data_IF_856528563782
#
_entry.id   IF_856528563782
#
_cell.length_a   1.000
_cell.length_b   1.000
_cell.length_c   1.000
_cell.angle_alpha   90.00
_cell.angle_beta   90.00
_cell.angle_gamma   90.00
#
_symmetry.space_group_name_H-M   'P 1'
#
loop_
_entity.id
_entity.type
_entity.pdbx_description
1 polymer ?
#
# COMPACT_ATOMS: atom_id res chain seq x y z
N UNK A 1 -18.57 18.58 -6.07
CA UNK A 1 -16.80 19.41 -7.42
C UNK A 1 -17.45 18.47 -8.94
N UNK A 2 -16.48 17.42 -8.95
CA UNK A 2 -16.51 16.51 -9.89
C UNK A 2 -17.83 16.48 -11.04
N UNK A 3 -18.85 16.57 -10.31
CA UNK A 3 -20.74 16.41 -10.94
C UNK A 3 -20.72 17.56 -11.52
N UNK A 4 -20.76 18.35 -10.91
CA UNK A 4 -20.78 19.89 -11.26
C UNK A 4 -19.75 20.53 -12.17
N UNK A 5 -19.00 19.97 -12.99
CA UNK A 5 -17.91 19.84 -13.95
C UNK A 5 -18.22 19.45 -14.97
N UNK A 6 -18.76 17.97 -15.01
CA UNK A 6 -19.38 16.84 -15.78
C UNK A 6 -20.77 17.48 -16.08
N UNK A 7 -21.64 18.20 -15.66
CA UNK A 7 -22.85 18.71 -15.93
C UNK A 7 -23.03 19.90 -16.95
N UNK A 8 -23.02 19.90 -18.18
CA UNK A 8 -22.94 21.16 -19.03
C UNK A 8 -24.14 21.77 -18.59
N UNK A 9 -24.33 23.08 -18.49
CA UNK A 9 -25.64 23.72 -17.89
C UNK A 9 -26.28 24.52 -18.84
N UNK A 10 -25.72 24.35 -20.10
CA UNK A 10 -26.13 24.65 -21.39
C UNK A 10 -27.18 23.51 -22.25
N UNK A 11 -26.98 22.07 -21.41
CA UNK A 11 -27.72 21.27 -21.97
C UNK A 11 -29.67 20.85 -21.71
N UNK A 12 -29.43 21.79 -20.07
CA UNK A 12 -30.49 21.11 -19.28
C UNK A 12 -30.28 22.25 -18.22
N UNK A 13 -32.03 22.20 -17.78
CA UNK A 13 -31.48 23.00 -16.52
C UNK A 13 -31.78 22.17 -15.40
N UNK A 14 -31.65 22.67 -14.10
CA UNK A 14 -31.54 21.34 -12.78
C UNK A 14 -32.73 20.76 -12.71
N UNK A 15 -33.76 21.75 -12.88
CA UNK A 15 -35.58 21.37 -12.32
C UNK A 15 -36.09 22.13 -13.80
N UNK A 16 -37.29 21.45 -14.66
CA UNK A 16 -38.13 21.62 -15.28
C UNK A 16 -39.67 21.83 -13.89
N UNK A 17 -40.34 23.06 -14.50
CA UNK A 17 -41.31 23.48 -13.88
C UNK A 17 -42.36 22.13 -14.05
N UNK A 18 -43.23 21.90 -13.39
CA UNK A 18 -44.36 21.01 -13.29
C UNK A 18 -45.52 21.39 -13.84
N UNK A 19 -45.76 21.49 -14.97
CA UNK A 19 -46.93 21.75 -16.07
C UNK A 19 -48.03 20.77 -15.96
N UNK A 20 -47.23 19.52 -16.05
CA UNK A 20 -48.05 18.48 -16.31
C UNK A 20 -49.07 17.91 -15.00
N UNK A 21 -48.70 18.77 -13.82
CA UNK A 21 -48.83 18.45 -12.46
C UNK A 21 -48.51 16.95 -12.03
N UNK A 22 -47.45 16.44 -12.30
CA UNK A 22 -47.03 15.34 -12.34
C UNK A 22 -46.61 15.18 -10.57
N UNK A 23 -46.62 14.08 -9.92
CA UNK A 23 -46.27 13.34 -8.45
C UNK A 23 -44.93 13.71 -8.21
N UNK A 24 -44.02 13.68 -8.55
CA UNK A 24 -42.58 14.37 -8.68
C UNK A 24 -42.09 15.32 -9.01
N UNK A 25 -40.89 15.91 -8.51
CA UNK A 25 -39.57 16.75 -9.65
C UNK A 25 -39.73 16.23 -10.99
N UNK A 26 -39.75 17.09 -11.58
CA UNK A 26 -39.26 17.18 -13.37
C UNK A 26 -37.83 17.65 -12.99
N UNK A 27 -36.93 16.71 -12.80
CA UNK A 27 -35.16 17.06 -13.27
C UNK A 27 -34.68 16.80 -14.46
N UNK A 28 -34.53 17.80 -15.31
CA UNK A 28 -33.75 18.02 -16.31
C UNK A 28 -32.74 17.12 -16.60
N UNK A 29 -32.71 16.77 -17.59
CA UNK A 29 -31.51 16.07 -18.46
C UNK A 29 -31.44 16.00 -19.69
N UNK A 30 -30.37 15.29 -20.82
CA UNK A 30 -30.22 15.41 -21.56
C UNK A 30 -30.00 13.82 -22.36
N UNK A 31 -30.20 13.12 -23.57
CA UNK A 31 -29.92 12.03 -23.98
C UNK A 31 -28.46 11.94 -24.46
N UNK A 32 -27.86 10.79 -24.56
CA UNK A 32 -26.40 11.12 -25.18
C UNK A 32 -25.29 11.23 -23.79
N UNK A 33 -25.27 11.48 -23.25
CA UNK A 33 -24.66 11.86 -21.98
C UNK A 33 -23.30 10.37 -21.25
N UNK A 34 -22.99 10.68 -20.70
CA UNK A 34 -21.57 9.36 -20.29
C UNK A 34 -22.22 8.55 -19.71
N UNK A 35 -22.77 8.58 -18.88
CA UNK A 35 -23.78 7.57 -17.95
C UNK A 35 -24.92 6.45 -18.30
N UNK A 36 -24.96 5.51 -18.17
CA UNK A 36 -25.52 4.49 -18.19
C UNK A 36 -25.45 3.37 -18.95
N UNK A 37 -26.13 2.31 -18.97
CA UNK A 37 -25.48 0.76 -19.94
C UNK A 37 -26.91 0.33 -20.56
N UNK A 38 -27.07 0.05 -21.76
CA UNK A 38 -28.22 -0.95 -22.61
C UNK A 38 -28.43 0.25 -23.37
N UNK A 39 -27.78 1.25 -23.81
CA UNK A 39 -28.28 2.09 -24.73
C UNK A 39 -28.72 3.87 -24.54
N UNK A 40 -29.11 3.69 -23.62
CA UNK A 40 -29.37 5.06 -22.72
C UNK A 40 -28.40 5.80 -22.07
N UNK A 41 -27.71 6.39 -22.12
CA UNK A 41 -26.72 7.18 -21.54
C UNK A 41 -27.37 8.92 -21.46
N UNK A 42 -27.02 9.44 -20.21
CA UNK A 42 -27.98 10.53 -19.75
C UNK A 42 -26.43 11.52 -19.12
N UNK A 43 -26.89 12.40 -18.87
CA UNK A 43 -25.94 13.45 -17.98
C UNK A 43 -25.89 12.82 -16.40
N UNK A 44 -25.27 13.46 -15.39
CA UNK A 44 -24.99 13.40 -14.12
C UNK A 44 -25.93 15.00 -13.72
N UNK A 45 -26.95 14.86 -13.55
CA UNK A 45 -28.02 16.29 -12.72
C UNK A 45 -27.63 16.13 -11.32
N UNK A 46 -26.58 17.48 -10.97
CA UNK A 46 -25.83 18.00 -9.83
C UNK A 46 -26.57 18.08 -8.61
N UNK A 47 -27.81 18.23 -9.12
CA UNK A 47 -29.19 19.25 -7.98
C UNK A 47 -30.40 17.58 -7.61
N UNK A 48 -30.53 16.73 -8.66
CA UNK A 48 -31.14 15.55 -8.65
C UNK A 48 -30.08 14.52 -7.36
N UNK A 49 -28.72 14.42 -7.80
CA UNK A 49 -27.80 13.98 -6.75
C UNK A 49 -28.08 14.19 -5.17
N UNK A 50 -28.17 15.75 -5.46
CA UNK A 50 -28.12 16.58 -3.95
C UNK A 50 -29.71 16.37 -3.40
N UNK A 51 -30.32 15.94 -3.85
CA UNK A 51 -31.75 15.96 -2.97
C UNK A 51 -32.50 14.45 -3.02
N UNK A 52 -31.72 13.73 -3.96
CA UNK A 52 -32.44 11.90 -3.98
C UNK A 52 -32.46 11.57 -2.72
N UNK A 53 -31.70 11.68 -1.64
CA UNK A 53 -31.38 11.16 -0.80
C UNK A 53 -30.03 11.42 0.28
N UNK A 54 -30.28 10.47 1.31
CA UNK A 54 -29.27 10.22 2.43
C UNK A 54 -28.20 9.22 2.69
N UNK A 55 -27.34 9.54 2.95
CA UNK A 55 -25.88 8.30 3.82
C UNK A 55 -26.24 8.81 4.75
N UNK A 56 -26.28 7.76 6.13
CA UNK A 56 -25.92 7.79 7.70
C UNK A 56 -24.39 6.41 7.47
N UNK A 57 -23.56 7.33 8.29
CA UNK A 57 -22.34 6.30 8.37
C UNK A 57 -22.56 6.48 10.23
N UNK A 58 -21.98 5.15 10.30
CA UNK A 58 -21.92 4.90 12.06
C UNK A 58 -20.64 4.35 12.20
N UNK A 59 -19.70 4.74 12.67
CA UNK A 59 -18.44 4.09 12.63
C UNK A 59 -17.76 3.85 14.43
N UNK A 60 -17.45 2.55 15.28
CA UNK A 60 -16.78 2.85 16.09
C UNK A 60 -15.89 1.52 16.13
N UNK A 61 -14.81 1.58 17.19
CA UNK A 61 -13.66 0.79 17.27
C UNK A 61 -13.57 0.52 18.56
N UNK A 62 -13.69 -0.87 19.04
CA UNK A 62 -13.42 -1.07 20.58
C UNK A 62 -11.83 -1.46 20.76
N UNK A 63 -10.87 -1.02 21.54
CA UNK A 63 -9.97 -1.55 22.15
C UNK A 63 -9.77 -2.08 23.52
N UNK A 64 -9.65 -3.15 23.75
CA UNK A 64 -8.97 -3.78 24.77
C UNK A 64 -7.90 -4.55 25.21
N UNK A 65 -7.03 -4.12 26.24
CA UNK A 65 -5.80 -4.35 26.57
C UNK A 65 -5.70 -4.90 27.85
N UNK A 66 -5.44 -6.07 28.05
CA UNK A 66 -5.20 -6.92 29.35
C UNK A 66 -3.65 -7.11 29.24
N UNK A 67 -3.03 -6.77 30.59
CA UNK A 67 -1.74 -6.65 30.69
C UNK A 67 -0.96 -7.29 31.85
N UNK A 68 -0.38 -7.79 31.85
CA UNK A 68 0.29 -8.77 33.23
C UNK A 68 1.63 -8.78 33.35
N UNK A 69 1.98 -7.40 34.51
CA UNK A 69 3.21 -7.67 34.43
C UNK A 69 4.09 -8.61 35.76
N UNK A 70 4.79 -9.23 35.72
CA UNK A 70 5.48 -9.71 37.24
C UNK A 70 7.08 -9.83 37.00
N UNK A 71 7.51 -9.13 38.42
CA UNK A 71 8.82 -9.21 38.52
C UNK A 71 9.09 -10.25 39.27
N UNK A 72 10.06 -11.25 38.29
CA UNK A 72 10.48 -12.64 38.87
C UNK A 72 12.10 -12.48 39.67
N UNK A 73 12.32 -11.31 40.17
CA UNK A 73 13.48 -11.37 41.06
C UNK A 73 13.50 -12.53 42.39
N UNK A 74 12.95 -13.13 42.85
CA UNK A 74 12.80 -13.98 43.07
C UNK A 74 13.57 -15.49 42.73
N UNK A 75 13.95 -15.27 41.25
CA UNK A 75 14.25 -16.62 40.45
C UNK A 75 15.79 -15.86 40.68
N UNK A 76 15.49 -14.47 39.64
CA UNK A 76 17.39 -14.04 39.70
C UNK A 76 16.91 -12.41 39.13
N UNK A 77 17.70 -11.92 39.86
CA UNK A 77 17.31 -9.85 39.79
C UNK A 77 17.63 -9.82 38.69
N UNK A 78 16.91 -9.14 38.16
CA UNK A 78 16.67 -8.05 36.88
C UNK A 78 15.99 -8.99 35.84
N UNK A 79 14.91 -10.11 36.31
CA UNK A 79 13.96 -10.72 35.36
C UNK A 79 12.86 -10.31 36.02
N UNK A 80 11.82 -10.15 34.50
CA UNK A 80 10.92 -9.42 34.71
C UNK A 80 10.17 -10.14 33.70
N UNK A 81 8.37 -10.74 33.65
CA UNK A 81 7.57 -11.45 32.83
C UNK A 81 6.74 -10.43 32.88
N UNK A 82 6.30 -10.37 30.85
CA UNK A 82 5.37 -9.23 30.79
C UNK A 82 4.50 -10.35 29.99
N UNK A 83 2.70 -10.21 29.99
CA UNK A 83 1.94 -11.01 29.35
C UNK A 83 1.14 -9.93 28.90
N UNK A 84 0.79 -9.93 27.14
CA UNK A 84 -0.73 -8.61 26.96
C UNK A 84 -1.16 -9.63 25.79
N UNK A 85 -2.94 -9.46 26.33
CA UNK A 85 -3.52 -9.82 25.41
C UNK A 85 -4.09 -8.41 24.63
N UNK A 86 -4.62 -8.43 23.92
CA UNK A 86 -5.30 -7.06 23.05
C UNK A 86 -6.03 -7.76 22.05
N UNK A 87 -7.70 -7.01 22.12
CA UNK A 87 -8.58 -7.20 20.80
C UNK A 87 -9.17 -6.06 20.63
N UNK A 88 -8.55 -5.78 19.32
CA UNK A 88 -9.58 -4.46 18.85
C UNK A 88 -11.08 -5.24 17.69
N UNK A 89 -11.94 -4.47 17.62
CA UNK A 89 -13.07 -4.39 17.01
C UNK A 89 -12.97 -3.47 16.71
N UNK A 90 -13.57 -3.09 15.01
CA UNK A 90 -13.84 -2.43 14.45
C UNK A 90 -15.08 -2.27 13.47
N UNK A 91 -16.23 -1.50 13.59
CA UNK A 91 -17.47 -1.95 12.58
C UNK A 91 -17.65 -0.52 11.86
N UNK A 92 -18.24 -0.46 10.99
CA UNK A 92 -18.88 0.57 9.86
C UNK A 92 -19.89 0.46 9.63
N UNK A 93 -21.47 0.63 10.33
CA UNK A 93 -22.47 0.50 8.84
C UNK A 93 -23.08 1.81 8.51
N UNK A 94 -23.34 1.78 7.39
CA UNK A 94 -23.82 2.60 6.42
C UNK A 94 -25.21 2.46 6.07
N UNK A 95 -26.31 3.76 6.28
CA UNK A 95 -27.26 3.17 5.63
C UNK A 95 -27.92 4.11 4.92
N UNK A 96 -27.84 4.07 3.23
CA UNK A 96 -27.98 4.72 2.57
C UNK A 96 -29.78 4.80 2.72
N UNK A 97 -30.45 5.83 2.03
CA UNK A 97 -31.81 5.86 1.48
C UNK A 97 -32.08 7.08 1.07
N UNK A 98 -32.52 6.56 -0.30
CA UNK A 98 -32.65 7.16 -1.50
C UNK A 98 -34.04 6.67 -2.44
N UNK A 99 -34.20 7.56 -3.58
CA UNK A 99 -35.58 7.73 -4.47
C UNK A 99 -34.72 7.39 -5.63
N UNK A 100 -35.32 6.96 -6.72
CA UNK A 100 -34.30 7.00 -7.93
C UNK A 100 -35.30 8.54 -8.60
N UNK A 101 -34.43 9.06 -9.08
CA UNK A 101 -35.18 10.89 -9.96
C UNK A 101 -35.73 10.01 -10.99
N UNK A 102 -36.73 11.04 -11.41
CA UNK A 102 -36.84 10.99 -12.75
C UNK A 102 -36.57 11.15 -13.71
N UNK A 103 -35.97 11.44 -14.57
CA UNK A 103 -35.40 12.73 -16.01
C UNK A 103 -36.13 12.96 -17.32
N UNK A 104 -36.27 14.00 -17.42
CA UNK A 104 -36.84 14.52 -18.68
C UNK A 104 -35.61 15.34 -19.46
N UNK A 105 -36.27 15.22 -20.91
CA UNK A 105 -35.36 16.07 -21.54
C UNK A 105 -36.52 16.85 -22.52
N UNK A 106 -35.86 18.38 -22.60
CA UNK A 106 -36.64 19.41 -22.95
C UNK A 106 -36.90 19.23 -24.58
N UNK A 107 -38.17 19.46 -25.09
CA UNK A 107 -38.29 19.33 -26.75
C UNK A 107 -38.78 20.49 -27.03
N UNK A 108 -38.23 21.01 -28.18
CA UNK A 108 -38.91 21.95 -28.98
C UNK A 108 -39.72 23.26 -27.97
N UNK A 109 -38.81 23.66 -27.30
CA UNK A 109 -39.40 25.03 -26.67
C UNK A 109 -40.21 26.20 -27.67
N UNK A 110 -41.34 26.44 -27.34
CA UNK A 110 -42.61 27.06 -28.22
C UNK A 110 -42.68 28.09 -27.43
N UNK A 111 -41.90 29.52 -28.57
CA UNK A 111 -42.22 30.13 -27.36
C UNK A 111 -43.70 31.56 -27.75
N UNK A 112 -44.48 31.50 -27.17
CA UNK A 112 -45.74 32.34 -27.01
C UNK A 112 -45.76 34.10 -27.53
N UNK A 113 -47.19 34.51 -27.92
CA UNK A 113 -46.50 36.13 -27.87
C UNK A 113 -46.50 36.98 -27.12
N UNK A 114 -47.02 36.30 -25.79
CA UNK A 114 -46.61 37.15 -24.50
C UNK A 114 -44.88 36.89 -24.19
N UNK A 115 -44.14 36.23 -24.72
CA UNK A 115 -42.30 36.12 -24.22
C UNK A 115 -42.57 35.13 -23.41
N UNK A 116 -43.73 34.48 -23.21
CA UNK A 116 -43.50 33.07 -22.97
C UNK A 116 -42.77 31.54 -23.20
N UNK A 117 -42.50 30.77 -22.13
CA UNK A 117 -41.90 29.73 -23.44
C UNK A 117 -42.95 28.47 -22.84
N UNK A 118 -43.47 28.01 -24.12
CA UNK A 118 -44.67 26.48 -24.07
C UNK A 118 -43.30 25.52 -24.05
N UNK A 119 -42.82 24.79 -22.82
CA UNK A 119 -42.36 23.57 -22.63
C UNK A 119 -42.87 22.18 -22.79
N UNK A 120 -42.37 21.18 -23.72
CA UNK A 120 -42.64 20.20 -24.06
C UNK A 120 -41.82 18.98 -23.28
N UNK A 121 -42.21 18.08 -22.46
CA UNK A 121 -40.95 17.26 -21.55
C UNK A 121 -41.30 15.94 -22.48
N UNK A 122 -40.12 15.13 -22.89
CA UNK A 122 -40.10 13.35 -23.28
C UNK A 122 -39.19 12.98 -21.82
N UNK A 123 -40.20 11.97 -20.63
CA UNK A 123 -39.46 11.12 -19.98
C UNK A 123 -38.07 9.96 -20.52
N UNK A 124 -37.24 10.83 -20.45
CA UNK A 124 -35.86 9.70 -20.95
C UNK A 124 -35.10 8.90 -19.37
N UNK A 125 -35.79 8.81 -18.32
CA UNK A 125 -35.65 8.18 -17.42
C UNK A 125 -37.10 8.07 -16.53
N UNK A 126 -37.42 6.89 -16.34
CA UNK A 126 -38.43 6.61 -15.42
C UNK A 126 -37.70 6.06 -13.58
N UNK A 127 -38.21 7.40 -13.19
CA UNK A 127 -37.75 6.93 -11.70
C UNK A 127 -38.74 6.55 -10.69
N UNK A 128 -38.53 6.57 -9.53
CA UNK A 128 -39.87 6.24 -8.19
C UNK A 128 -39.45 7.09 -7.20
N UNK A 129 -40.62 7.72 -6.50
CA UNK A 129 -40.73 8.80 -5.45
C UNK A 129 -40.45 8.28 -3.83
N UNK A 130 -40.90 6.52 -3.66
CA UNK A 130 -40.34 5.90 -2.43
C UNK A 130 -38.87 5.81 -1.99
N UNK A 131 -38.45 6.71 -1.31
CA UNK A 131 -37.19 6.03 -0.77
C UNK A 131 -37.22 4.72 -0.50
N UNK A 132 -36.09 4.14 -1.08
CA UNK A 132 -35.34 3.05 -0.89
C UNK A 132 -34.47 3.08 0.51
N UNK A 133 -34.17 1.77 1.23
CA UNK A 133 -33.26 1.69 2.05
C UNK A 133 -32.00 0.37 1.80
N UNK A 134 -30.76 0.92 1.07
CA UNK A 134 -29.80 -0.60 1.26
C UNK A 134 -28.76 0.40 2.89
N UNK A 135 -28.46 -1.28 3.30
CA UNK A 135 -27.61 -0.81 4.89
C UNK A 135 -26.50 -1.98 4.08
N UNK A 136 -25.22 -1.74 4.34
CA UNK A 136 -23.71 -2.44 4.24
C UNK A 136 -23.06 -2.20 5.96
N UNK A 137 -22.74 -3.21 5.86
CA UNK A 137 -21.91 -3.30 6.86
C UNK A 137 -20.42 -4.07 6.66
N UNK A 138 -19.29 -3.01 7.46
CA UNK A 138 -18.01 -3.81 7.13
C UNK A 138 -17.40 -3.69 8.59
N UNK A 139 -16.52 -4.40 8.51
CA UNK A 139 -15.56 -4.41 10.02
C UNK A 139 -14.40 -5.21 10.00
N UNK A 140 -13.60 -5.06 11.00
CA UNK A 140 -12.65 -6.27 10.83
C UNK A 140 -12.36 -6.68 12.57
N UNK A 141 -11.67 -7.67 12.82
CA UNK A 141 -11.43 -7.91 14.31
C UNK A 141 -9.80 -8.27 14.45
N UNK A 142 -9.37 -7.39 15.07
CA UNK A 142 -7.68 -8.18 15.35
C UNK A 142 -7.34 -8.67 16.65
N UNK A 143 -6.99 -9.34 16.95
CA UNK A 143 -6.62 -10.14 18.33
C UNK A 143 -4.81 -10.88 18.36
N UNK A 144 -4.19 -10.18 19.43
CA UNK A 144 -2.67 -9.99 19.68
C UNK A 144 -2.45 -10.63 21.35
N UNK A 145 -1.83 -11.97 20.89
CA UNK A 145 -1.27 -12.52 22.33
C UNK A 145 0.46 -12.07 22.01
N UNK A 146 0.79 -11.49 22.79
CA UNK A 146 2.34 -11.12 23.56
C UNK A 146 2.60 -11.69 24.89
N UNK A 147 3.40 -12.32 25.26
CA UNK A 147 4.49 -12.92 26.16
C UNK A 147 6.01 -12.39 25.76
N UNK A 148 6.33 -11.99 26.59
CA UNK A 148 7.94 -11.15 26.99
C UNK A 148 7.95 -11.42 28.36
N UNK A 149 9.60 -11.95 28.38
CA UNK A 149 10.46 -12.23 29.18
C UNK A 149 12.03 -11.38 29.22
N UNK A 150 11.64 -10.20 29.95
CA UNK A 150 13.23 -9.28 29.69
C UNK A 150 14.25 -9.39 31.19
N UNK A 151 15.08 -9.77 30.76
CA UNK A 151 16.31 -9.39 32.11
C UNK A 151 17.59 -8.48 31.57
N UNK A 152 17.74 -7.83 32.84
CA UNK A 152 18.99 -6.51 32.62
C UNK A 152 19.75 -7.06 33.93
N UNK A 153 20.73 -6.85 34.13
CA UNK A 153 21.56 -6.92 35.57
C UNK A 153 22.82 -6.33 34.76
N UNK A 154 23.60 -5.25 35.99
CA UNK A 154 25.19 -4.72 36.23
C UNK A 154 25.91 -6.28 36.53
N UNK A 155 26.95 -6.57 36.15
CA UNK A 155 28.03 -7.74 36.55
C UNK A 155 29.29 -6.88 37.26
N UNK A 156 29.50 -6.86 38.38
CA UNK A 156 30.97 -6.33 39.14
C UNK A 156 30.85 -4.62 38.17
N UNK A 157 30.08 -4.06 38.35
CA UNK A 157 30.25 -2.31 37.51
C UNK A 157 30.38 -2.24 36.14
N UNK A 158 30.93 -3.13 35.83
CA UNK A 158 31.84 -3.08 34.10
C UNK A 158 30.73 -3.60 33.19
N UNK A 159 29.94 -4.91 33.42
CA UNK A 159 29.18 -5.75 32.40
C UNK A 159 27.84 -5.44 32.63
N UNK A 160 27.18 -4.96 31.44
CA UNK A 160 26.05 -4.89 31.11
C UNK A 160 25.20 -5.67 30.35
N UNK A 161 24.49 -6.52 30.86
CA UNK A 161 24.02 -7.51 30.14
C UNK A 161 22.43 -7.46 30.24
N UNK A 162 21.85 -7.54 29.13
CA UNK A 162 20.55 -7.29 28.51
C UNK A 162 19.85 -8.73 27.91
N UNK A 163 18.56 -9.16 28.32
CA UNK A 163 18.52 -9.91 27.41
C UNK A 163 16.29 -9.86 27.43
N UNK A 164 15.73 -10.69 26.12
CA UNK A 164 14.84 -10.04 26.01
C UNK A 164 14.17 -11.46 24.95
N UNK A 165 13.01 -12.17 25.55
CA UNK A 165 12.61 -13.11 24.79
C UNK A 165 11.21 -12.83 24.82
N UNK A 166 10.68 -12.54 23.05
CA UNK A 166 9.15 -12.52 22.76
C UNK A 166 8.77 -13.60 22.33
N UNK A 167 7.32 -13.81 22.44
CA UNK A 167 6.76 -14.86 21.85
C UNK A 167 5.14 -13.73 21.30
N UNK A 168 4.67 -13.71 20.05
CA UNK A 168 3.65 -13.32 19.60
C UNK A 168 3.09 -14.01 18.64
N UNK A 169 1.42 -14.09 18.72
CA UNK A 169 0.65 -14.39 18.17
C UNK A 169 -0.27 -13.43 17.59
N UNK A 170 -0.85 -13.39 16.52
CA UNK A 170 -1.75 -12.11 15.68
C UNK A 170 -2.67 -12.80 15.12
N UNK A 171 -4.37 -12.86 15.20
CA UNK A 171 -4.84 -12.91 14.16
C UNK A 171 -6.47 -11.82 14.08
N UNK A 172 -6.15 -11.97 12.93
CA UNK A 172 -7.30 -10.84 11.72
C UNK A 172 -7.85 -11.23 11.27
N UNK A 173 -9.32 -10.90 11.56
CA UNK A 173 -10.59 -11.86 10.74
C UNK A 173 -11.47 -10.00 9.40
N UNK A 174 -11.43 -10.25 8.91
CA UNK A 174 -12.87 -9.14 7.74
C UNK A 174 -13.76 -10.04 8.29
N UNK A 175 -14.88 -8.87 8.92
CA UNK A 175 -16.26 -9.08 9.51
C UNK A 175 -16.80 -9.36 8.33
N UNK A 176 -16.96 -8.60 6.86
CA UNK A 176 -17.40 -8.73 5.60
C UNK A 176 -16.66 -8.86 4.47
N UNK A 177 -15.80 -10.16 4.12
CA UNK A 177 -15.47 -10.27 3.18
C UNK A 177 -15.66 -9.94 1.66
N UNK A 178 -15.44 -9.85 0.97
CA UNK A 178 -15.85 -9.92 -0.73
C UNK A 178 -16.54 -11.82 -0.76
N UNK A 179 -16.75 -11.51 -1.98
CA UNK A 179 -17.14 -13.25 -2.45
C UNK A 179 -15.80 -13.89 -2.50
N UNK A 180 -14.82 -13.62 -2.60
CA UNK A 180 -13.84 -14.37 -2.39
C UNK A 180 -13.39 -15.25 -0.98
N UNK A 181 -13.71 -16.85 -1.05
CA UNK A 181 -13.36 -17.74 -0.04
C UNK A 181 -12.27 -17.41 0.64
N UNK A 182 -11.17 -16.65 0.28
CA UNK A 182 -9.49 -16.82 0.64
C UNK A 182 -10.02 -15.72 2.08
N UNK A 183 -10.35 -14.60 1.45
CA UNK A 183 -10.64 -13.26 2.50
C UNK A 183 -11.87 -13.49 3.48
N UNK A 184 -12.61 -14.70 3.36
CA UNK A 184 -13.24 -15.44 4.65
C UNK A 184 -12.26 -15.87 5.46
N UNK A 185 -10.74 -16.07 5.49
CA UNK A 185 -10.11 -16.75 6.34
C UNK A 185 -9.54 -16.02 7.18
N UNK A 186 -9.31 -16.05 8.51
CA UNK A 186 -8.62 -15.15 9.40
C UNK A 186 -7.14 -15.41 8.81
N UNK A 187 -6.09 -14.38 8.90
CA UNK A 187 -4.96 -14.09 8.78
C UNK A 187 -4.15 -14.41 9.89
N UNK A 188 -3.44 -14.99 9.58
CA UNK A 188 -2.98 -15.88 11.47
C UNK A 188 -1.20 -15.57 11.23
N UNK A 189 -0.39 -15.36 12.05
CA UNK A 189 1.08 -14.79 12.60
C UNK A 189 1.16 -15.53 13.68
N UNK A 190 2.60 -16.10 13.64
CA UNK A 190 3.05 -16.26 15.03
C UNK A 190 4.71 -15.92 15.15
N UNK A 191 5.20 -16.09 15.65
CA UNK A 191 7.06 -15.47 16.06
C UNK A 191 7.69 -15.58 17.43
N UNK A 192 8.75 -15.80 17.77
CA UNK A 192 9.62 -15.88 18.57
C UNK A 192 10.64 -15.25 18.22
N UNK A 193 10.67 -13.89 19.22
CA UNK A 193 11.87 -12.93 18.74
C UNK A 193 12.96 -12.44 20.13
N UNK A 194 13.89 -12.81 19.66
CA UNK A 194 14.90 -12.64 20.98
C UNK A 194 16.05 -11.59 20.86
N UNK A 195 16.63 -11.16 22.00
CA UNK A 195 17.40 -9.93 21.99
C UNK A 195 18.90 -10.40 23.05
N UNK A 196 19.52 -10.11 22.62
CA UNK A 196 20.79 -10.17 23.82
C UNK A 196 22.06 -9.04 23.62
N UNK A 197 21.78 -8.29 24.36
CA UNK A 197 22.46 -6.83 24.53
C UNK A 197 23.85 -7.23 25.91
N UNK A 198 25.43 -6.53 25.03
CA UNK A 198 25.90 -6.16 25.95
C UNK A 198 26.88 -5.50 25.98
N UNK A 199 27.25 -4.49 26.87
CA UNK A 199 28.17 -3.61 27.58
C UNK A 199 29.31 -3.89 28.37
N UNK A 200 30.39 -3.55 27.98
CA UNK A 200 31.58 -3.56 28.76
C UNK A 200 32.18 -2.06 29.12
N UNK A 201 32.27 -1.83 29.96
CA UNK A 201 32.33 -0.37 30.98
C UNK A 201 31.77 0.67 30.20
N UNK A 202 30.78 0.77 29.98
CA UNK A 202 29.95 1.90 28.48
C UNK A 202 30.99 2.21 27.58
N UNK A 203 32.33 1.16 26.83
CA UNK A 203 32.70 1.23 25.83
C UNK A 203 32.45 0.35 24.46
N UNK A 204 32.45 -0.58 25.11
CA UNK A 204 32.14 -1.55 23.93
C UNK A 204 30.90 -2.23 23.66
N UNK A 205 29.92 -2.71 22.58
CA UNK A 205 28.74 -2.67 22.70
C UNK A 205 28.70 -4.26 21.63
N UNK A 206 28.10 -4.59 22.23
CA UNK A 206 27.53 -5.97 21.31
C UNK A 206 25.81 -6.54 21.62
N UNK A 207 25.38 -6.49 19.99
CA UNK A 207 24.06 -6.73 20.31
C UNK A 207 23.68 -8.08 19.66
N UNK A 208 22.94 -8.81 19.57
CA UNK A 208 22.65 -10.19 18.84
C UNK A 208 20.58 -10.41 18.91
N UNK A 209 19.65 -9.75 17.87
CA UNK A 209 18.63 -10.31 17.60
C UNK A 209 18.36 -11.63 16.58
N UNK A 210 17.27 -11.66 16.79
CA UNK A 210 16.89 -12.87 15.81
C UNK A 210 15.47 -13.06 15.81
N UNK A 211 14.58 -13.15 14.54
CA UNK A 211 13.64 -13.71 14.79
C UNK A 211 13.10 -14.98 13.84
N UNK A 212 12.40 -15.70 14.48
CA UNK A 212 11.47 -16.93 13.96
C UNK A 212 10.40 -16.34 13.82
N UNK A 213 10.10 -16.15 12.45
CA UNK A 213 8.56 -16.04 12.18
C UNK A 213 7.58 -16.95 11.18
N UNK A 214 6.17 -17.42 11.45
CA UNK A 214 5.62 -17.95 10.66
C UNK A 214 4.58 -17.25 10.09
N UNK A 215 4.09 -17.56 8.74
CA UNK A 215 3.36 -16.89 8.14
C UNK A 215 2.40 -18.22 7.70
N UNK A 216 1.23 -17.92 7.55
CA UNK A 216 0.35 -19.30 6.47
C UNK A 216 0.44 -18.81 4.76
N UNK A 217 0.72 -17.60 4.49
CA UNK A 217 0.84 -17.08 3.32
C UNK A 217 1.48 -18.27 2.48
N UNK A 218 2.46 -19.24 3.05
CA UNK A 218 3.46 -19.57 2.61
C UNK A 218 2.84 -21.42 3.07
N UNK A 219 2.94 -22.47 2.04
CA UNK A 219 3.19 -23.75 2.05
C UNK A 219 3.77 -23.89 3.09
N UNK A 220 3.04 -25.61 3.87
CA UNK A 220 3.68 -26.41 5.17
C UNK A 220 5.04 -26.96 4.45
N UNK A 221 6.19 -26.29 5.49
CA UNK A 221 7.58 -26.24 5.34
C UNK A 221 8.30 -25.40 4.91
N UNK A 222 7.73 -24.00 4.41
CA UNK A 222 8.00 -22.97 3.95
C UNK A 222 7.47 -21.53 4.98
N UNK A 223 6.81 -21.84 5.84
CA UNK A 223 5.84 -20.96 6.77
C UNK A 223 6.97 -20.36 7.69
N UNK A 224 8.07 -21.22 7.98
CA UNK A 224 8.87 -20.55 9.09
C UNK A 224 10.09 -19.56 8.86
N UNK A 225 10.24 -18.54 9.13
CA UNK A 225 11.63 -17.74 8.44
C UNK A 225 12.66 -17.75 9.73
N UNK A 226 14.09 -17.50 9.37
CA UNK A 226 14.85 -17.13 10.77
C UNK A 226 15.48 -16.47 10.31
N UNK A 227 15.37 -15.13 10.74
CA UNK A 227 16.27 -13.60 10.72
C UNK A 227 16.90 -13.39 11.61
N UNK A 228 18.21 -13.37 12.01
CA UNK A 228 19.14 -13.20 12.57
C UNK A 228 20.02 -11.60 12.22
N UNK A 229 20.32 -11.26 13.36
CA UNK A 229 21.09 -9.64 13.21
C UNK A 229 21.90 -9.34 14.34
N UNK A 230 23.36 -9.24 13.81
CA UNK A 230 24.38 -8.88 14.86
C UNK A 230 24.40 -7.13 14.72
N UNK A 231 25.16 -6.47 15.91
CA UNK A 231 25.67 -5.40 16.13
C UNK A 231 26.44 -4.66 16.69
N UNK A 232 27.54 -4.19 16.59
CA UNK A 232 28.80 -4.17 17.18
C UNK A 232 28.69 -2.19 17.93
N UNK A 233 28.99 -1.79 18.74
CA UNK A 233 29.47 -0.03 18.62
C UNK A 233 30.58 0.02 19.88
N UNK A 234 31.14 0.81 19.61
CA UNK A 234 32.74 1.51 20.33
C UNK A 234 32.30 2.74 20.57
N UNK A 235 32.15 3.02 21.46
CA UNK A 235 32.52 4.52 22.38
C UNK A 235 33.94 5.00 22.50
N UNK A 236 34.81 5.34 21.72
CA UNK A 236 35.76 6.26 21.54
C UNK A 236 35.98 6.98 22.79
N UNK A 237 35.24 7.71 22.71
CA UNK A 237 35.55 9.12 23.75
C UNK A 237 34.96 8.49 25.10
N UNK A 238 34.92 7.29 25.61
CA UNK A 238 34.68 6.92 26.67
C UNK A 238 36.29 6.56 27.35
N UNK A 239 36.91 6.16 26.16
CA UNK A 239 38.76 5.92 26.13
C UNK A 239 38.81 6.77 27.65
N UNK A 240 40.31 6.43 28.03
CA UNK A 240 40.85 7.23 28.82
C UNK A 240 42.15 8.29 27.86
N UNK A 241 42.39 7.34 26.56
CA UNK A 241 43.38 8.33 25.86
C UNK A 241 42.79 9.19 25.53
N UNK A 242 41.05 9.33 25.00
CA UNK A 242 40.34 10.57 24.88
C UNK A 242 40.09 11.69 25.36
N UNK A 243 40.19 11.58 26.73
CA UNK A 243 39.45 12.10 28.04
C UNK A 243 40.57 13.95 27.37
N UNK A 244 41.56 13.97 27.02
CA UNK A 244 42.19 15.21 26.69
C UNK A 244 41.07 15.93 25.23
N UNK A 245 40.49 15.23 24.28
CA UNK A 245 39.69 15.88 23.11
C UNK A 245 38.60 16.37 23.68
N UNK A 246 37.88 15.76 24.71
CA UNK A 246 36.50 15.57 25.11
C UNK A 246 35.85 17.30 25.44
N UNK A 247 36.44 18.02 25.43
CA UNK A 247 36.60 19.24 25.63
C UNK A 247 35.93 20.02 24.23
N UNK A 248 36.36 18.87 23.26
CA UNK A 248 36.10 19.49 21.73
C UNK A 248 34.90 18.53 21.42
N UNK A 249 35.54 17.57 21.08
CA UNK A 249 34.56 16.16 20.98
C UNK A 249 33.98 15.21 22.23
N UNK A 250 32.82 15.81 22.53
CA UNK A 250 32.29 15.33 23.64
C UNK A 250 31.58 13.98 23.37
N UNK A 251 31.19 13.62 22.22
CA UNK A 251 31.22 11.82 21.65
C UNK A 251 32.01 11.48 20.39
N UNK A 252 31.83 10.66 20.40
CA UNK A 252 32.47 10.04 19.61
C UNK A 252 32.18 8.07 19.12
N UNK A 253 31.15 7.79 18.77
CA UNK A 253 31.10 6.21 18.71
C UNK A 253 30.80 6.43 17.59
N UNK A 254 31.64 4.70 17.07
CA UNK A 254 31.95 3.94 15.55
C UNK A 254 30.43 3.28 15.70
N UNK A 255 29.59 2.45 14.99
CA UNK A 255 29.20 1.42 15.17
C UNK A 255 28.71 0.77 13.62
N UNK A 256 28.28 -0.68 13.80
CA UNK A 256 28.34 -1.66 12.30
C UNK A 256 27.26 -2.63 12.34
N UNK A 257 26.31 -3.05 11.65
CA UNK A 257 25.87 -3.98 11.88
C UNK A 257 25.32 -4.31 10.54
N UNK A 258 24.98 -5.77 10.82
CA UNK A 258 24.75 -6.71 9.54
C UNK A 258 23.34 -7.66 9.92
N UNK A 259 22.45 -7.87 9.40
CA UNK A 259 21.33 -8.39 10.12
C UNK A 259 20.46 -8.76 8.92
N UNK A 260 19.09 -10.34 8.90
CA UNK A 260 18.53 -10.91 7.63
C UNK A 260 17.20 -10.21 8.41
N UNK A 261 16.39 -9.65 7.27
CA UNK A 261 14.67 -9.47 7.38
C UNK A 261 14.02 -10.18 6.76
N UNK A 262 12.90 -10.93 7.12
CA UNK A 262 12.33 -11.43 6.37
C UNK A 262 10.75 -11.04 6.07
N UNK A 263 10.47 -10.83 4.80
CA UNK A 263 9.03 -10.00 4.48
C UNK A 263 8.23 -11.21 3.76
N UNK A 264 6.77 -11.15 4.62
CA UNK A 264 5.70 -12.12 4.23
C UNK A 264 4.72 -11.43 3.13
N UNK A 265 4.58 -10.14 3.10
CA UNK A 265 3.75 -9.46 2.31
C UNK A 265 4.00 -9.88 0.80
N UNK A 266 2.75 -11.00 0.35
CA UNK A 266 2.06 -10.96 -0.70
C UNK A 266 1.51 -10.38 -1.72
N UNK A 267 1.04 -9.17 -0.53
CA UNK A 267 0.13 -8.10 -1.49
C UNK A 267 -1.88 -9.15 -0.88
N UNK A 268 -2.07 -8.55 -1.74
CA UNK A 268 -3.56 -9.46 -1.64
C UNK A 268 -3.96 -10.74 -2.06
N UNK A 269 -2.26 -11.59 -2.56
CA UNK A 269 -2.75 -12.56 -3.11
C UNK A 269 -2.57 -14.01 -2.31
N UNK A 270 -3.65 -14.21 -1.41
CA UNK A 270 -3.49 -14.92 -0.06
C UNK A 270 -3.23 -16.72 -0.46
N UNK A 271 -2.52 -17.35 -0.30
CA UNK A 271 -2.08 -18.72 -0.36
C UNK A 271 -1.91 -19.02 -2.00
N UNK A 272 -1.14 -18.07 -2.42
CA UNK A 272 -0.40 -17.98 -3.74
C UNK A 272 0.34 -19.81 -4.54
N UNK A 273 0.60 -20.62 -3.72
CA UNK A 273 0.68 -21.96 -3.79
C UNK A 273 -0.66 -22.77 -3.97
N UNK A 274 -1.99 -22.18 -3.89
CA UNK A 274 -2.79 -22.75 -4.43
C UNK A 274 -3.58 -22.29 -5.94
N UNK A 275 -4.08 -23.88 -6.67
CA UNK A 275 -4.35 -23.08 -7.90
C UNK A 275 -6.11 -22.95 -7.69
N UNK A 276 -6.34 -21.22 -8.30
CA UNK A 276 -7.58 -21.32 -8.36
C UNK A 276 -8.80 -21.57 -9.45
N UNK A 277 -9.58 -22.20 -9.03
CA UNK A 277 -10.69 -22.42 -9.92
C UNK A 277 -11.90 -21.76 -9.61
N UNK A 278 -11.93 -21.13 -10.89
CA UNK A 278 -14.07 -20.67 -10.78
C UNK A 278 -14.67 -21.68 -11.27
N UNK A 279 -15.79 -22.53 -10.74
CA UNK A 279 -16.73 -23.04 -11.23
C UNK A 279 -18.13 -22.54 -11.98
N UNK A 280 -17.67 -21.26 -12.15
CA UNK A 280 -19.10 -20.49 -12.94
C UNK A 280 -18.32 -19.80 -14.24
N UNK A 281 -17.23 -20.52 -14.52
CA UNK A 281 -16.32 -19.89 -15.73
C UNK A 281 -17.52 -20.00 -16.61
N UNK A 282 -16.99 -19.92 -18.11
CA UNK A 282 -17.37 -19.95 -19.51
C UNK A 282 -17.84 -21.27 -19.40
N UNK A 283 -19.04 -21.61 -19.82
CA UNK A 283 -19.68 -22.88 -19.55
C UNK A 283 -20.12 -23.64 -21.44
N UNK A 284 -20.93 -24.47 -21.82
CA UNK A 284 -21.33 -24.65 -22.93
C UNK A 284 -22.93 -25.22 -22.67
N UNK A 285 -23.56 -24.82 -24.00
CA UNK A 285 -25.16 -24.94 -24.34
C UNK A 285 -24.91 -26.10 -25.16
N UNK A 286 -26.12 -27.14 -24.70
CA UNK A 286 -26.24 -28.54 -24.63
C UNK A 286 -27.93 -28.38 -25.67
N UNK A 287 -28.16 -29.73 -26.41
CA UNK A 287 -29.67 -29.94 -26.42
C UNK A 287 -29.60 -29.44 -27.61
N UNK A 288 -30.99 -30.32 -28.24
CA UNK A 288 -31.28 -30.01 -29.72
C UNK A 288 -31.55 -28.79 -30.07
N UNK A 289 -31.70 -27.55 -29.21
CA UNK A 289 -31.83 -25.87 -29.80
C UNK A 289 -31.52 -25.20 -28.65
N UNK A 290 -30.02 -25.74 -28.29
CA UNK A 290 -29.32 -25.44 -27.53
C UNK A 290 -29.38 -24.32 -26.17
N UNK A 291 -30.89 -25.30 -25.48
CA UNK A 291 -31.16 -24.58 -24.38
C UNK A 291 -31.28 -25.02 -22.58
N UNK A 292 -30.32 -25.96 -23.31
CA UNK A 292 -29.44 -26.32 -21.59
C UNK A 292 -28.07 -25.67 -21.34
N UNK A 293 -28.10 -24.75 -20.57
CA UNK A 293 -26.56 -24.16 -20.59
C UNK A 293 -25.92 -24.42 -19.03
N UNK A 294 -25.04 -25.22 -19.07
CA UNK A 294 -23.49 -25.68 -18.30
C UNK A 294 -22.78 -24.56 -18.01
N UNK A 295 -22.34 -24.46 -16.59
CA UNK A 295 -21.23 -23.54 -16.22
C UNK A 295 -20.29 -24.47 -16.33
N UNK A 296 -18.85 -24.08 -17.21
CA UNK A 296 -17.24 -25.03 -17.07
C UNK A 296 -16.69 -24.62 -15.84
N UNK A 297 -15.60 -25.07 -15.60
CA UNK A 297 -14.51 -24.97 -14.05
C UNK A 297 -13.51 -24.23 -15.78
N UNK A 298 -12.86 -22.96 -15.11
CA UNK A 298 -11.87 -22.41 -15.31
C UNK A 298 -11.13 -22.10 -14.35
N UNK A 299 -9.60 -22.29 -14.31
CA UNK A 299 -8.70 -21.70 -13.94
C UNK A 299 -8.06 -20.51 -14.35
N UNK A 300 -8.41 -20.04 -12.66
CA UNK A 300 -8.19 -18.06 -12.86
C UNK A 300 -6.70 -17.59 -12.32
N UNK A 301 -5.91 -18.82 -11.36
CA UNK A 301 -4.33 -18.19 -10.92
C UNK A 301 -4.08 -19.59 -11.43
N UNK A 302 -2.95 -20.26 -11.49
CA UNK A 302 -2.44 -21.04 -11.56
C UNK A 302 -1.28 -20.78 -10.14
N UNK A 303 -1.44 -21.84 -9.22
CA UNK A 303 -0.66 -22.17 -7.68
C UNK A 303 1.19 -21.99 -8.20
N UNK A 304 1.74 -21.49 -7.24
CA UNK A 304 3.13 -21.02 -7.61
C UNK A 304 3.79 -22.24 -6.51
N UNK A 305 4.49 -22.47 -7.34
CA UNK A 305 5.43 -23.69 -6.78
C UNK A 305 6.45 -23.12 -5.52
N UNK A 306 6.52 -23.77 -4.18
CA UNK A 306 8.37 -23.27 -3.37
C UNK A 306 8.15 -21.67 -3.25
N UNK A 307 6.79 -20.92 -3.29
CA UNK A 307 6.77 -19.48 -2.14
C UNK A 307 7.21 -19.78 -1.29
N UNK A 308 8.30 -18.84 -1.03
CA UNK A 308 9.04 -18.03 0.30
C UNK A 308 9.24 -17.31 0.61
N UNK A 309 9.76 -16.62 1.81
CA UNK A 309 9.94 -15.24 2.61
C UNK A 309 10.91 -14.54 1.36
N UNK A 310 10.54 -13.07 1.20
CA UNK A 310 11.36 -12.52 0.68
C UNK A 310 12.60 -12.19 1.70
N UNK A 311 13.69 -11.88 1.56
CA UNK A 311 15.00 -11.93 2.56
C UNK A 311 15.79 -10.53 1.73
N UNK A 312 15.11 -9.36 3.06
CA UNK A 312 16.51 -8.28 2.95
C UNK A 312 17.79 -8.40 3.95
N UNK A 313 18.78 -8.31 3.01
CA UNK A 313 20.58 -8.67 3.65
C UNK A 313 20.69 -7.04 3.69
N UNK A 314 20.58 -6.88 5.41
CA UNK A 314 20.99 -5.22 5.59
C UNK A 314 22.53 -5.01 6.37
N UNK A 315 23.14 -4.22 6.03
CA UNK A 315 24.53 -3.49 5.99
C UNK A 315 24.54 -1.88 6.51
N UNK A 316 25.04 -2.20 7.57
CA UNK A 316 24.89 -0.55 7.90
C UNK A 316 26.12 0.10 8.95
N UNK A 317 27.11 1.21 8.67
CA UNK A 317 28.01 1.32 9.20
C UNK A 317 27.92 2.72 9.31
N UNK A 318 28.18 2.84 10.60
CA UNK A 318 28.00 4.35 10.74
C UNK A 318 28.93 5.08 12.00
N UNK A 319 28.77 6.18 12.30
CA UNK A 319 29.29 7.18 13.27
C UNK A 319 28.59 7.90 13.51
N UNK A 320 28.52 8.37 15.33
CA UNK A 320 28.30 9.66 16.02
C UNK A 320 28.86 10.16 16.55
N UNK A 321 29.23 11.87 16.11
CA UNK A 321 30.10 12.76 16.65
C UNK A 321 29.14 13.65 17.63
N UNK A 322 29.59 14.15 18.70
CA UNK A 322 29.14 15.57 19.03
C UNK A 322 30.64 16.46 19.49
N UNK A 323 30.22 17.23 18.99
CA UNK A 323 31.08 18.67 19.18
C UNK A 323 30.43 19.42 19.88
N UNK A 324 31.58 19.94 21.18
CA UNK A 324 31.44 21.42 21.98
C UNK A 324 30.23 20.93 22.85
N UNK A 325 29.60 20.22 23.12
CA UNK A 325 28.07 19.41 23.73
C UNK A 325 26.76 20.60 23.35
N UNK A 326 26.98 20.89 22.37
CA UNK A 326 26.03 21.78 21.48
C UNK A 326 25.72 20.89 19.86
N UNK A 327 26.60 20.36 19.29
CA UNK A 327 26.37 20.06 17.37
C UNK A 327 26.36 18.55 17.54
N UNK A 328 25.60 17.59 17.30
CA UNK A 328 25.42 16.31 17.52
C UNK A 328 25.63 15.99 15.56
N UNK A 329 25.94 15.28 15.24
CA UNK A 329 26.49 14.79 13.60
C UNK A 329 26.46 13.31 14.10
N UNK A 330 25.30 12.31 13.32
CA UNK A 330 25.19 11.18 12.69
C UNK A 330 24.86 10.93 11.15
N UNK A 331 26.02 10.09 11.14
CA UNK A 331 26.38 9.39 9.64
C UNK A 331 26.06 8.23 9.71
N UNK A 332 25.28 7.41 8.54
CA UNK A 332 24.69 6.49 8.38
C UNK A 332 25.17 5.57 7.00
N UNK A 333 25.95 4.52 6.51
CA UNK A 333 26.03 4.41 5.58
C UNK A 333 25.58 3.18 5.33
N UNK A 334 24.75 2.77 4.27
CA UNK A 334 23.59 1.70 4.38
C UNK A 334 23.77 0.86 3.02
N UNK A 335 23.20 -0.41 3.18
CA UNK A 335 23.44 -0.95 1.79
C UNK A 335 22.48 -2.37 2.01
N UNK A 336 21.07 -2.44 1.32
CA UNK A 336 20.28 -3.76 1.68
C UNK A 336 20.43 -4.31 -0.02
N UNK A 337 20.44 -5.72 0.06
CA UNK A 337 20.00 -6.39 -1.01
C UNK A 337 18.79 -7.34 -0.65
N UNK A 338 18.07 -7.34 -0.87
CA UNK A 338 16.88 -7.89 -1.20
C UNK A 338 16.62 -9.05 -2.26
N UNK A 339 16.17 -10.02 -2.44
CA UNK A 339 16.18 -11.19 -2.68
C UNK A 339 14.92 -12.10 -2.56
N UNK A 340 14.62 -12.95 -3.54
CA UNK A 340 13.44 -13.34 -3.35
C UNK A 340 12.01 -12.85 -3.55
N UNK A 341 12.08 -12.00 -4.32
CA UNK A 341 11.24 -10.92 -3.99
C UNK A 341 9.82 -11.54 -4.91
N UNK A 342 8.62 -11.64 -4.49
CA UNK A 342 7.61 -12.19 -4.55
C UNK A 342 6.87 -11.51 -5.89
N UNK A 343 6.86 -11.83 -7.26
CA UNK A 343 6.59 -11.33 -8.29
C UNK A 343 5.66 -11.90 -9.17
N UNK A 344 4.91 -11.98 -10.58
CA UNK A 344 4.87 -12.68 -11.37
C UNK A 344 5.52 -12.75 -12.27
N UNK A 345 5.08 -14.02 -12.77
CA UNK A 345 6.28 -14.62 -13.96
C UNK A 345 5.60 -14.34 -15.13
N UNK A 346 6.30 -13.56 -15.73
CA UNK A 346 6.22 -13.29 -17.10
C UNK A 346 7.09 -13.27 -18.27
N UNK A 347 8.06 -14.21 -18.18
CA UNK A 347 8.74 -15.06 -19.32
C UNK A 347 8.06 -16.34 -19.67
N UNK A 348 6.50 -16.91 -19.64
CA UNK A 348 5.99 -17.31 -20.19
C UNK A 348 5.45 -17.25 -21.47
N UNK A 349 5.42 -18.18 -22.11
CA UNK A 349 5.52 -17.71 -23.73
C UNK A 349 3.72 -17.60 -24.23
N UNK A 350 3.24 -16.64 -24.30
CA UNK A 350 2.11 -16.55 -25.06
C UNK A 350 1.35 -18.09 -25.61
N UNK A 351 1.98 -18.66 -26.27
CA UNK A 351 1.59 -19.76 -26.76
C UNK A 351 0.91 -20.71 -25.85
N UNK A 352 1.70 -21.02 -24.49
CA UNK A 352 0.83 -21.89 -23.76
C UNK A 352 -0.52 -21.70 -23.14
N UNK A 353 -0.99 -20.82 -23.28
CA UNK A 353 -2.44 -20.12 -23.45
C UNK A 353 -2.58 -19.38 -21.94
N UNK A 354 -0.54 -19.28 -20.98
CA UNK A 354 -0.83 -19.28 -19.64
C UNK A 354 -0.73 -17.41 -19.88
N UNK A 355 -1.57 -16.33 -20.04
CA UNK A 355 -1.70 -14.61 -20.23
C UNK A 355 -2.22 -14.26 -19.26
N UNK A 356 -1.53 -12.93 -18.73
CA UNK A 356 -2.24 -12.15 -17.75
C UNK A 356 -2.73 -12.82 -16.19
N UNK A 357 -3.58 -12.82 -15.98
CA UNK A 357 -3.69 -12.99 -14.63
C UNK A 357 -3.67 -15.00 -14.02
N UNK A 358 -3.54 -15.66 -15.23
CA UNK A 358 -3.31 -16.69 -14.94
C UNK A 358 -1.66 -17.15 -14.57
N UNK A 359 -0.73 -16.54 -15.03
CA UNK A 359 0.37 -16.94 -14.94
C UNK A 359 0.55 -16.60 -13.46
N UNK A 360 1.61 -17.74 -12.95
CA UNK A 360 1.73 -18.11 -11.63
C UNK A 360 3.04 -17.06 -10.88
N UNK A 361 2.90 -17.10 -10.14
CA UNK A 361 4.07 -16.12 -8.82
C UNK A 361 4.94 -17.06 -8.69
N UNK A 362 6.46 -16.54 -8.52
CA UNK A 362 7.47 -16.66 -7.66
C UNK A 362 8.13 -15.74 -7.45
N UNK A 363 9.57 -16.23 -6.47
CA UNK A 363 10.51 -15.45 -5.72
C UNK A 363 11.59 -14.67 -6.88
N UNK A 364 11.16 -14.15 -7.82
CA UNK A 364 12.22 -13.86 -9.20
C UNK A 364 12.70 -12.64 -8.72
N UNK A 365 12.79 -11.85 -7.70
CA UNK A 365 13.27 -10.60 -8.35
C UNK A 365 14.46 -10.58 -6.93
N UNK A 366 15.22 -9.56 -7.73
CA UNK A 366 16.20 -9.05 -6.60
C UNK A 366 16.31 -7.45 -6.75
N UNK A 367 16.63 -6.44 -5.65
CA UNK A 367 16.58 -5.49 -5.47
C UNK A 367 18.05 -5.06 -4.58
N UNK A 368 18.68 -3.73 -4.84
CA UNK A 368 19.71 -3.53 -4.57
C UNK A 368 18.88 -1.96 -4.33
N UNK A 369 19.41 -1.64 -2.51
CA UNK A 369 18.99 0.23 -2.21
C UNK A 369 20.53 0.31 -1.27
N UNK A 370 21.18 1.57 -1.78
CA UNK A 370 22.03 2.05 -0.88
C UNK A 370 22.35 3.37 -0.88
N UNK A 371 23.11 3.73 0.58
CA UNK A 371 23.21 5.11 0.35
C UNK A 371 23.71 5.99 1.50
N UNK A 372 23.72 7.05 2.07
CA UNK A 372 23.68 7.97 3.49
C UNK A 372 22.69 8.61 3.64
N UNK A 373 22.85 8.65 5.05
CA UNK A 373 21.74 9.32 6.07
C UNK A 373 22.80 10.08 6.81
N UNK A 374 22.59 11.48 7.03
CA UNK A 374 23.13 11.74 7.89
C UNK A 374 21.89 13.16 8.59
N UNK A 375 22.18 13.51 10.24
CA UNK A 375 21.38 14.41 10.80
C UNK A 375 22.50 15.02 11.67
N UNK A 376 21.91 16.37 11.35
CA UNK A 376 22.77 17.40 12.10
C UNK A 376 22.02 18.05 13.06
N UNK A 377 22.37 17.95 14.65
CA UNK A 377 21.76 18.74 15.77
C UNK A 377 22.37 19.95 16.33
N UNK A 378 21.90 20.66 16.12
CA UNK A 378 22.42 22.14 17.38
C UNK A 378 21.59 22.72 18.45
N UNK A 379 22.35 21.93 19.23
CA UNK A 379 21.89 22.91 20.92
C UNK A 379 22.23 23.55 21.20
N UNK A 380 21.93 25.04 22.12
CA UNK A 380 22.65 26.15 22.26
C UNK A 380 22.03 26.88 23.18
N UNK A 381 22.09 26.48 24.55
CA UNK A 381 21.40 27.53 25.59
C UNK A 381 22.33 28.98 25.30
N UNK A 382 21.64 29.76 24.68
CA UNK A 382 22.86 31.62 25.13
C UNK A 382 22.35 31.78 26.07
N UNK A 383 21.55 31.88 26.97
CA UNK A 383 21.42 32.43 28.19
C UNK A 383 20.30 31.38 29.00
N UNK A 384 19.65 31.67 30.46
CA UNK A 384 18.87 30.78 31.27
C UNK A 384 17.82 30.63 30.25
N UNK A 385 17.16 31.88 29.62
CA UNK A 385 15.61 31.77 29.16
C UNK A 385 15.51 32.12 27.62
N UNK A 386 17.13 32.10 27.01
CA UNK A 386 17.09 31.94 25.59
C UNK A 386 17.83 30.67 24.93
N UNK A 387 17.26 29.35 24.27
CA UNK A 387 17.61 28.55 24.06
C UNK A 387 17.65 28.64 22.05
N UNK A 388 18.92 28.75 21.41
CA UNK A 388 18.53 27.98 20.07
C UNK A 388 18.84 26.61 19.75
N UNK A 389 17.91 26.06 19.19
CA UNK A 389 18.00 24.44 18.51
C UNK A 389 17.36 24.43 16.93
N UNK A 390 18.46 24.21 16.35
CA UNK A 390 18.59 23.74 14.90
C UNK A 390 18.61 22.52 13.89
N UNK A 391 18.08 22.01 13.45
CA UNK A 391 18.11 20.06 12.89
C UNK A 391 17.96 20.20 11.79
N UNK A 392 18.93 19.40 10.95
CA UNK A 392 19.12 19.37 9.50
C UNK A 392 19.09 18.28 9.63
N UNK A 393 18.42 17.06 8.25
CA UNK A 393 18.61 15.87 7.55
C UNK A 393 18.96 15.78 6.42
N UNK A 394 19.64 14.50 6.17
CA UNK A 394 20.03 14.45 4.52
C UNK A 394 20.00 13.19 4.26
N UNK A 395 19.17 12.81 3.23
CA UNK A 395 19.58 11.51 2.73
C UNK A 395 19.35 11.21 1.33
N UNK A 396 20.62 10.45 1.34
CA UNK A 396 20.86 9.81 -0.63
C UNK A 396 20.76 8.74 -0.56
N UNK A 397 19.98 8.02 -1.37
CA UNK A 397 19.79 6.57 -1.65
C UNK A 397 19.20 6.35 -2.98
N UNK A 398 19.75 5.54 -3.37
CA UNK A 398 19.78 4.57 -4.84
C UNK A 398 19.30 3.39 -4.90
N UNK A 399 18.54 3.14 -5.78
CA UNK A 399 17.95 1.81 -5.52
C UNK A 399 18.47 1.00 -7.61
N UNK A 400 18.23 0.25 -7.36
CA UNK A 400 18.25 -0.54 -8.71
C UNK A 400 17.74 -2.26 -8.93
N UNK A 401 17.10 -2.36 -10.02
CA UNK A 401 17.00 -4.40 -10.11
C UNK A 401 17.80 -4.61 -10.32
N UNK A 402 18.30 -5.99 -10.02
CA UNK A 402 19.75 -6.81 -9.66
C UNK A 402 19.19 -8.20 -10.23
N UNK A 403 18.17 -8.48 -10.34
CA UNK A 403 17.35 -9.31 -11.37
C UNK A 403 15.53 -9.11 -11.24
N UNK A 404 14.87 -9.68 -12.49
CA UNK A 404 13.49 -9.44 -12.73
C UNK A 404 13.33 -10.74 -13.65
N UNK A 405 12.12 -11.12 -13.53
CA UNK A 405 11.36 -11.65 -14.32
C UNK A 405 11.65 -11.19 -15.82
N UNK A 406 12.23 -11.20 -16.55
CA UNK A 406 12.11 -9.97 -18.21
C UNK A 406 12.62 -11.11 -18.90
N UNK A 407 11.74 -11.01 -20.34
CA UNK A 407 12.25 -11.72 -21.69
C UNK A 407 13.89 -11.27 -21.42
N UNK A 408 14.90 -11.62 -22.83
CA UNK A 408 15.61 -11.52 -23.14
C UNK A 408 15.45 -10.40 -24.44
N UNK A 409 15.84 -8.77 -24.03
CA UNK A 409 15.91 -8.00 -25.29
C UNK A 409 16.68 -7.91 -26.43
N UNK A 410 16.35 -7.40 -27.19
CA UNK A 410 17.00 -7.64 -28.41
C UNK A 410 18.14 -5.82 -27.99
N UNK A 411 17.63 -5.04 -27.27
CA UNK A 411 18.28 -3.65 -26.86
C UNK A 411 17.99 -3.39 -25.38
N UNK A 412 19.51 -3.64 -24.72
CA UNK A 412 19.61 -2.90 -23.67
C UNK A 412 18.93 -1.76 -22.91
N UNK A 413 18.63 -0.96 -23.27
CA UNK A 413 17.49 -0.15 -22.91
C UNK A 413 16.08 -0.40 -22.52
N UNK A 414 15.96 -1.88 -22.98
CA UNK A 414 14.54 -2.10 -22.91
C UNK A 414 14.44 -2.74 -21.47
N UNK A 415 15.36 -3.42 -21.21
CA UNK A 415 15.70 -3.96 -19.95
C UNK A 415 15.25 -3.35 -18.96
N UNK A 416 15.16 -3.60 -17.33
CA UNK A 416 14.71 -3.05 -16.20
C UNK A 416 16.19 -3.18 -15.27
N UNK A 417 16.89 -4.24 -15.52
CA UNK A 417 17.90 -4.82 -14.92
C UNK A 417 18.96 -3.52 -14.75
N UNK A 418 19.68 -3.13 -13.35
CA UNK A 418 20.45 -2.09 -13.11
C UNK A 418 19.76 -0.49 -13.66
N UNK A 419 18.41 -0.35 -13.51
CA UNK A 419 17.62 0.39 -13.78
C UNK A 419 17.35 0.72 -12.14
N UNK A 420 17.04 2.09 -11.48
CA UNK A 420 15.64 2.24 -10.51
C UNK A 420 14.24 1.79 -10.49
N UNK A 421 13.68 1.19 -9.56
CA UNK A 421 12.64 0.72 -9.00
C UNK A 421 12.00 2.04 -9.26
N UNK A 422 10.82 1.79 -10.38
CA UNK A 422 9.41 2.83 -10.92
C UNK A 422 9.85 3.79 -11.59
N UNK A 423 11.00 3.31 -12.70
CA UNK A 423 11.72 4.53 -13.46
C UNK A 423 10.70 4.08 -14.22
N UNK A 424 10.00 6.13 -14.98
CA UNK A 424 9.24 6.01 -16.43
C UNK A 424 10.39 5.52 -16.97
N UNK A 425 8.98 4.81 -18.04
CA UNK A 425 9.59 4.99 -19.38
C UNK A 425 8.87 5.62 -20.99
N UNK A 426 9.11 6.35 -21.51
CA UNK A 426 8.67 7.06 -22.75
C UNK A 426 9.56 7.35 -23.49
N UNK A 427 9.37 8.13 -24.43
CA UNK A 427 9.96 8.52 -25.34
C UNK A 427 10.17 10.19 -25.55
N UNK A 428 11.70 10.35 -26.09
CA UNK A 428 12.07 11.59 -25.68
C UNK A 428 11.57 12.39 -27.10
N UNK A 429 10.24 13.62 -26.90
CA UNK A 429 10.21 14.55 -27.20
C UNK A 429 11.33 15.47 -28.24
N UNK A 430 11.62 15.17 -29.88
CA UNK A 430 12.58 16.06 -30.58
C UNK A 430 12.47 17.36 -30.53
N UNK A 431 11.00 17.73 -30.24
CA UNK A 431 10.24 19.31 -30.24
C UNK A 431 8.65 18.64 -31.12
N UNK A 432 8.43 19.95 -31.37
CA UNK A 432 7.14 20.18 -32.43
C UNK A 432 7.18 20.06 -33.76
N UNK A 433 6.38 19.31 -34.91
CA UNK A 433 6.54 19.55 -36.41
C UNK A 433 6.01 21.48 -36.64
N UNK A 434 7.29 21.61 -37.39
CA UNK A 434 6.77 23.11 -38.00
C UNK A 434 5.77 23.08 -39.45
N UNK A 435 6.07 22.12 -39.96
CA UNK A 435 5.19 22.07 -41.06
C UNK A 435 4.65 21.21 -41.95
N UNK A 436 3.91 20.36 -42.69
CA UNK A 436 4.01 19.18 -43.37
C UNK A 436 5.06 18.69 -44.29
N UNK A 437 6.00 19.29 -44.47
CA UNK A 437 7.58 19.17 -44.96
C UNK A 437 8.39 18.48 -44.55
N UNK A 438 8.30 19.00 -43.06
CA UNK A 438 9.34 18.28 -42.16
C UNK A 438 8.35 16.86 -41.68
N UNK A 439 7.17 16.62 -41.75
CA UNK A 439 6.54 15.46 -41.12
C UNK A 439 6.78 14.68 -42.36
N UNK A 440 7.03 14.69 -43.39
CA UNK A 440 6.58 13.95 -44.77
C UNK A 440 8.58 13.50 -45.00
N UNK A 441 9.74 14.36 -44.68
CA UNK A 441 10.50 13.77 -44.14
C UNK A 441 11.40 13.45 -43.27
N UNK A 442 10.30 13.14 -42.09
CA UNK A 442 10.91 13.07 -41.22
C UNK A 442 9.98 10.70 -41.28
N UNK A 443 11.05 9.71 -39.79
CA UNK A 443 10.41 8.64 -39.89
C UNK A 443 8.89 8.48 -39.48
N UNK A 444 7.99 7.53 -40.11
CA UNK A 444 6.26 7.71 -40.00
C UNK A 444 6.19 7.47 -38.34
N UNK A 445 5.63 8.41 -37.38
CA UNK A 445 4.94 8.12 -36.44
C UNK A 445 4.21 6.81 -36.38
N UNK A 446 3.67 5.78 -35.67
CA UNK A 446 2.71 4.54 -35.46
C UNK A 446 1.91 4.98 -34.16
N UNK A 447 2.47 6.10 -33.19
CA UNK A 447 2.03 6.26 -31.86
C UNK A 447 0.81 6.97 -31.94
N UNK A 448 0.13 7.54 -32.79
CA UNK A 448 -1.00 8.38 -32.76
C UNK A 448 -1.50 8.28 -34.19
N UNK A 449 -2.45 8.57 -34.63
CA UNK A 449 -3.46 8.59 -36.09
C UNK A 449 -2.55 9.32 -36.60
N UNK A 450 -3.33 10.05 -37.39
CA UNK A 450 -3.08 11.27 -38.35
C UNK A 450 -2.19 12.52 -38.10
N UNK A 451 -1.03 12.41 -37.90
CA UNK A 451 0.35 13.39 -37.95
C UNK A 451 -0.77 15.10 -38.39
N UNK A 452 -0.15 16.04 -37.87
CA UNK A 452 -0.03 17.43 -38.25
C UNK A 452 1.04 18.34 -38.01
N UNK A 453 0.99 19.48 -38.50
CA UNK A 453 1.84 20.42 -38.38
C UNK A 453 1.68 21.12 -36.68
N UNK A 454 2.78 20.82 -35.50
CA UNK A 454 2.36 21.56 -33.99
C UNK A 454 1.88 20.38 -33.18
N UNK A 455 2.44 18.66 -33.86
CA UNK A 455 2.05 17.65 -33.27
C UNK A 455 3.35 17.67 -32.34
N UNK A 456 3.96 16.76 -31.11
CA UNK A 456 5.04 16.16 -31.21
C UNK A 456 5.94 15.28 -31.76
N UNK A 457 7.30 15.51 -32.48
CA UNK A 457 8.26 14.64 -32.98
C UNK A 457 9.25 13.97 -32.14
#
# INVERSE_FOLDING_TARGET
>A
YKYVMEAPSMYFAPVYPNINREDHTIFGNKSGGPIGSGGFSIYRNPYASMVQGSSKQSAYTINTAFELEQKLDFLTKGLNFKALVSFKNWSKTTVNRSFSPYFYELQNPQEQEDGSYLYDYNSISKGRTALETSTSTTGDRLMNLQATLNYQRMFGDKHDVGAMLVYLQREYNLNNPDNNYYNTLPERNQGLAGRVTYAYDGRYLAEFNFGYNGSENFEKGSRYGFFPSLAVGYLISNEKFFEPLTKVISNLKIRASYGLVGNADIGSNRFPYLTKVDLGGAGFVFGDQWQTSSNGATITTYGAEKVTWEIGKKYNVGFDLGLFNKLSLNVDFFREDRKDIFLRRNTIPAESGITGDLRPYGNLGKVRNQGVDMSLDYNHAVSKDFMISAKGTFTYAKNQYMEIDEPDYEYAYMSQVGRPLNQYKGYIALGLFKDQEEIDNSPKQILTGVVQPGDIK
#
